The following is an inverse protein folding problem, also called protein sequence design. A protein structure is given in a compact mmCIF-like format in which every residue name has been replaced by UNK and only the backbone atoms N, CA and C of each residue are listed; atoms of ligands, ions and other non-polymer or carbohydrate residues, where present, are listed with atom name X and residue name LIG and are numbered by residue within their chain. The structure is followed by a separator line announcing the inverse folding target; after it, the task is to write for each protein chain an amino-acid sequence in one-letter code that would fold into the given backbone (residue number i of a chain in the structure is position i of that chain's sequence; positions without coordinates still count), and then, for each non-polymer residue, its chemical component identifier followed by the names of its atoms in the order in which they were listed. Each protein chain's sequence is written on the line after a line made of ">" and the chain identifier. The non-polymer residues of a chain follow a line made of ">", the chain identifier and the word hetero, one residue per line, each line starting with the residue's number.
data_IF_303637607554
#
_entry.id   IF_303637607554
#
_cell.length_a   1.000
_cell.length_b   1.000
_cell.length_c   1.000
_cell.angle_alpha   90.00
_cell.angle_beta   90.00
_cell.angle_gamma   90.00
#
_symmetry.space_group_name_H-M   'P 1'
#
loop_
_entity.id
_entity.type
_entity.pdbx_description
1 polymer ?
#
# COMPACT_ATOMS: atom_id res chain seq x y z
N UNK A 1 -12.51 25.67 -28.73
CA UNK A 1 -12.36 25.06 -27.63
C UNK A 1 -10.42 24.59 -27.37
N UNK A 2 -10.33 25.20 -26.68
CA UNK A 2 -8.61 25.33 -27.15
C UNK A 2 -7.72 24.26 -26.85
N UNK A 3 -7.16 23.90 -27.63
CA UNK A 3 -5.85 22.25 -28.06
C UNK A 3 -5.58 21.81 -26.51
N UNK A 4 -5.68 22.81 -25.23
CA UNK A 4 -4.93 22.57 -23.99
C UNK A 4 -6.14 21.67 -23.37
N UNK A 5 -7.52 22.17 -23.92
CA UNK A 5 -8.85 21.29 -23.34
C UNK A 5 -8.85 19.77 -23.74
N UNK A 6 -8.49 19.92 -25.03
CA UNK A 6 -8.05 18.32 -25.79
C UNK A 6 -7.44 17.63 -24.62
N UNK A 7 -5.96 18.38 -24.24
CA UNK A 7 -4.94 17.55 -23.59
C UNK A 7 -5.44 16.86 -22.23
N UNK A 8 -5.58 17.90 -21.30
CA UNK A 8 -6.42 18.12 -19.92
C UNK A 8 -7.58 16.45 -20.36
N UNK A 9 -8.32 16.05 -21.11
CA UNK A 9 -9.37 15.34 -21.58
C UNK A 9 -8.66 14.13 -21.49
N UNK A 10 -7.66 14.03 -22.59
CA UNK A 10 -6.75 12.78 -23.04
C UNK A 10 -6.09 12.35 -21.32
N UNK A 11 -5.64 13.57 -20.44
CA UNK A 11 -5.18 12.46 -19.67
C UNK A 11 -5.99 12.22 -18.44
N UNK A 12 -6.78 12.64 -18.15
CA UNK A 12 -8.14 12.19 -17.59
C UNK A 12 -8.64 10.48 -17.99
N UNK A 13 -8.73 10.37 -19.18
CA UNK A 13 -8.65 9.04 -19.48
C UNK A 13 -7.51 7.89 -19.21
N UNK A 14 -6.64 7.99 -19.26
CA UNK A 14 -5.37 7.44 -19.29
C UNK A 14 -5.12 7.27 -17.67
N UNK A 15 -5.48 7.98 -16.77
CA UNK A 15 -5.34 7.68 -15.20
C UNK A 15 -6.55 7.19 -14.70
N UNK A 16 -7.63 6.81 -14.78
CA UNK A 16 -8.90 5.98 -14.63
C UNK A 16 -8.83 4.53 -15.07
N UNK A 17 -8.44 4.00 -15.97
CA UNK A 17 -8.30 2.41 -16.25
C UNK A 17 -6.90 1.83 -15.35
N UNK A 18 -5.90 2.17 -15.09
CA UNK A 18 -4.79 1.83 -14.29
C UNK A 18 -4.30 1.67 -12.62
N UNK A 19 -5.63 1.14 -12.00
CA UNK A 19 -5.79 1.04 -10.64
C UNK A 19 -6.69 0.05 -9.53
N UNK A 20 -6.87 -1.18 -10.79
CA UNK A 20 -7.31 -2.26 -10.30
C UNK A 20 -5.84 -3.17 -9.53
N UNK A 21 -5.75 -2.90 -7.82
CA UNK A 21 -5.20 -3.54 -7.45
C UNK A 21 -4.69 -5.13 -7.76
N UNK A 22 -3.88 -5.71 -8.22
CA UNK A 22 -3.14 -7.02 -8.15
C UNK A 22 -1.76 -6.82 -7.60
N UNK A 23 -1.26 -6.58 -6.24
CA UNK A 23 0.03 -6.19 -5.94
C UNK A 23 0.74 -8.07 -5.79
N UNK A 24 0.78 -8.89 -6.15
CA UNK A 24 1.54 -10.10 -6.25
C UNK A 24 1.59 -10.83 -7.33
N UNK A 25 0.94 -10.11 -8.29
CA UNK A 25 1.57 -10.49 -9.67
C UNK A 25 2.31 -9.87 -10.97
N UNK A 26 2.95 -8.48 -10.21
CA UNK A 26 3.72 -7.77 -10.98
C UNK A 26 5.71 -7.46 -10.67
N UNK A 27 6.05 -9.17 -10.37
CA UNK A 27 7.54 -8.95 -9.59
C UNK A 27 8.25 -9.83 -10.17
N UNK A 28 7.93 -10.62 -11.76
CA UNK A 28 8.77 -11.55 -12.48
C UNK A 28 8.69 -10.45 -13.97
N UNK A 29 10.00 -9.38 -13.87
CA UNK A 29 9.86 -8.67 -15.64
C UNK A 29 10.76 -9.80 -15.80
N UNK A 30 10.06 -10.37 -17.25
CA UNK A 30 10.21 -11.33 -17.82
C UNK A 30 11.38 -10.63 -18.51
N UNK A 31 12.85 -11.34 -18.53
CA UNK A 31 13.89 -11.61 -19.12
C UNK A 31 13.80 -12.56 -20.33
N UNK A 32 14.17 -11.55 -21.79
CA UNK A 32 14.41 -12.13 -23.05
C UNK A 32 15.38 -12.20 -23.37
N UNK A 33 16.23 -13.59 -23.72
CA UNK A 33 17.06 -13.53 -24.05
C UNK A 33 17.78 -14.23 -25.77
N UNK A 34 17.71 -13.86 -26.30
CA UNK A 34 17.61 -14.95 -27.88
C UNK A 34 19.45 -16.08 -28.07
N UNK A 35 18.57 -17.07 -27.96
CA UNK A 35 20.22 -17.50 -28.47
C UNK A 35 20.40 -17.90 -29.30
N UNK A 36 21.46 -18.02 -29.52
CA UNK A 36 22.45 -17.83 -30.61
C UNK A 36 22.58 -18.91 -31.46
N UNK A 37 22.69 -20.19 -31.56
CA UNK A 37 22.68 -21.20 -32.31
C UNK A 37 21.02 -21.63 -32.99
N UNK A 38 19.82 -21.47 -32.21
CA UNK A 38 18.88 -21.99 -32.29
C UNK A 38 17.65 -20.95 -32.87
N UNK A 39 17.93 -20.11 -33.17
CA UNK A 39 17.09 -18.71 -32.71
C UNK A 39 15.79 -18.70 -32.28
N UNK A 40 15.79 -19.11 -30.84
CA UNK A 40 15.05 -19.47 -30.26
C UNK A 40 15.16 -17.95 -29.30
N UNK A 41 13.98 -17.47 -28.63
CA UNK A 41 14.17 -16.24 -27.39
C UNK A 41 13.68 -17.14 -26.12
N UNK A 42 14.82 -17.23 -24.97
CA UNK A 42 14.48 -18.20 -23.81
C UNK A 42 14.01 -16.76 -22.96
N UNK A 43 12.82 -17.27 -22.58
CA UNK A 43 11.95 -16.14 -21.50
C UNK A 43 12.31 -16.77 -19.74
N UNK A 44 13.19 -16.46 -18.88
CA UNK A 44 13.23 -16.33 -17.46
C UNK A 44 12.77 -15.19 -16.75
N UNK A 45 12.55 -15.53 -15.38
CA UNK A 45 11.60 -14.78 -14.03
C UNK A 45 13.47 -14.48 -13.75
N UNK A 46 13.47 -13.72 -13.17
CA UNK A 46 15.03 -13.01 -11.77
C UNK A 46 14.93 -14.02 -10.90
N UNK A 47 13.81 -14.43 -10.43
CA UNK A 47 13.24 -16.08 -9.63
C UNK A 47 13.96 -16.89 -10.16
N UNK A 48 13.36 -17.24 -11.49
CA UNK A 48 14.23 -18.57 -11.62
C UNK A 48 15.60 -18.57 -12.09
N UNK A 49 15.86 -17.86 -12.36
CA UNK A 49 17.45 -17.97 -12.47
C UNK A 49 18.14 -18.02 -11.20
N UNK A 50 17.75 -17.20 -9.79
CA UNK A 50 18.08 -17.27 -8.73
C UNK A 50 17.90 -18.96 -8.13
N UNK A 51 16.73 -19.97 -8.80
CA UNK A 51 16.17 -20.86 -8.19
C UNK A 51 17.18 -21.59 -8.88
N UNK A 52 17.55 -21.88 -10.00
CA UNK A 52 18.56 -22.63 -11.09
C UNK A 52 20.19 -22.45 -10.54
N UNK A 53 20.54 -21.11 -10.14
CA UNK A 53 21.79 -21.12 -9.77
C UNK A 53 21.69 -21.62 -8.00
N UNK A 54 21.00 -21.56 -7.62
CA UNK A 54 21.35 -22.37 -6.16
C UNK A 54 21.10 -23.55 -6.26
N UNK A 55 20.40 -24.30 -7.06
CA UNK A 55 20.19 -25.98 -7.76
C UNK A 55 21.83 -25.75 -8.47
N UNK A 56 22.43 -25.37 -9.29
CA UNK A 56 23.95 -25.93 -10.00
C UNK A 56 25.20 -25.60 -8.71
N UNK A 57 24.84 -24.35 -7.85
CA UNK A 57 26.17 -24.89 -6.76
C UNK A 57 25.77 -25.47 -5.48
N UNK A 58 24.20 -26.25 -5.39
CA UNK A 58 24.36 -27.33 -4.53
C UNK A 58 24.74 -28.61 -5.49
N UNK A 59 24.72 -29.19 -6.61
CA UNK A 59 25.13 -29.85 -7.44
C UNK A 59 26.59 -30.27 -7.18
N UNK A 60 27.14 -28.68 -7.83
CA UNK A 60 29.04 -28.25 -7.30
C UNK A 60 29.84 -28.76 -6.30
N UNK A 61 28.58 -28.68 -4.78
CA UNK A 61 28.75 -29.05 -3.80
C UNK A 61 28.68 -30.64 -3.59
N UNK A 62 28.00 -31.29 -4.51
CA UNK A 62 27.71 -32.87 -3.75
C UNK A 62 26.67 -32.58 -2.90
N UNK A 63 25.46 -31.96 -3.01
CA UNK A 63 24.84 -31.75 -1.83
C UNK A 63 25.18 -31.88 -0.55
N UNK A 64 26.46 -31.31 -0.22
CA UNK A 64 26.57 -31.78 1.50
C UNK A 64 25.67 -30.97 2.23
N UNK A 65 25.25 -31.52 3.21
CA UNK A 65 24.70 -30.61 4.11
C UNK A 65 25.07 -29.39 4.57
N UNK A 66 25.76 -29.34 5.04
CA UNK A 66 26.83 -28.28 5.33
C UNK A 66 27.05 -26.68 4.84
N UNK A 67 26.82 -27.10 3.07
CA UNK A 67 26.97 -26.02 2.82
C UNK A 67 25.46 -25.97 1.41
N UNK A 68 24.57 -26.80 1.77
CA UNK A 68 23.26 -26.96 0.89
C UNK A 68 22.72 -25.48 1.26
N UNK A 69 22.64 -24.98 0.11
CA UNK A 69 21.69 -23.58 -0.62
C UNK A 69 20.45 -23.93 -0.36
N UNK A 70 19.26 -23.52 0.57
CA UNK A 70 18.05 -23.77 0.67
C UNK A 70 16.92 -22.28 0.70
N UNK A 71 16.34 -22.40 0.30
CA UNK A 71 14.96 -20.95 0.23
C UNK A 71 14.26 -21.48 1.34
N UNK A 72 14.09 -20.06 2.06
CA UNK A 72 13.19 -20.15 3.01
C UNK A 72 11.72 -19.83 2.60
N UNK A 73 10.81 -21.03 3.19
CA UNK A 73 9.51 -21.13 2.39
C UNK A 73 9.08 -19.56 2.24
N UNK A 74 8.08 -19.49 1.67
CA UNK A 74 7.32 -18.51 1.37
C UNK A 74 5.96 -18.83 2.01
N UNK A 75 6.16 -17.77 3.10
CA UNK A 75 5.14 -17.85 4.49
C UNK A 75 4.20 -16.53 4.22
N UNK A 76 3.56 -16.54 3.31
CA UNK A 76 2.26 -15.31 2.58
C UNK A 76 1.31 -15.05 3.83
N UNK A 77 1.12 -15.41 4.80
CA UNK A 77 -0.03 -15.60 6.10
C UNK A 77 0.41 -16.22 7.10
N UNK A 78 0.38 -15.37 8.39
CA UNK A 78 0.69 -16.09 9.53
C UNK A 78 -0.51 -15.53 10.50
N UNK A 79 -0.29 -16.51 11.09
CA UNK A 79 -2.07 -16.88 12.60
C UNK A 79 -1.60 -15.31 12.96
N UNK A 80 -0.67 -14.85 13.51
CA UNK A 80 -0.53 -13.55 14.26
C UNK A 80 -0.03 -12.32 13.09
N UNK A 81 -0.92 -12.49 12.14
CA UNK A 81 -0.95 -11.09 11.26
C UNK A 81 -1.95 -10.14 11.70
N UNK A 82 -1.40 -9.30 11.20
CA UNK A 82 -2.68 -7.90 12.09
C UNK A 82 -3.33 -7.61 10.94
N UNK A 83 -4.03 -7.94 10.54
CA UNK A 83 -5.43 -7.39 9.43
C UNK A 83 -6.28 -6.29 10.38
N UNK A 84 -5.75 -5.20 9.20
CA UNK A 84 -5.95 -3.56 10.22
C UNK A 84 -7.18 -3.10 9.38
N UNK A 85 -7.02 -3.44 7.67
CA UNK A 85 -8.13 -3.06 6.59
C UNK A 85 -9.53 -3.25 6.71
N UNK A 86 -10.48 -2.63 7.10
CA UNK A 86 -11.93 -3.52 6.91
C UNK A 86 -12.23 -4.12 7.91
N UNK A 87 -11.38 -4.47 8.91
CA UNK A 87 -11.49 -5.34 10.02
C UNK A 87 -12.14 -4.17 11.37
N UNK A 88 -12.77 -4.93 12.31
CA UNK A 88 -13.43 -3.91 13.99
C UNK A 88 -12.18 -4.34 14.74
N UNK A 89 -12.15 -3.44 15.17
CA UNK A 89 -10.43 -3.01 16.57
C UNK A 89 -11.27 -3.65 17.77
N UNK A 90 -10.39 -4.73 18.41
CA UNK A 90 -11.73 -5.06 19.53
C UNK A 90 -11.73 -3.90 20.35
N UNK A 91 -12.11 -4.19 21.50
CA UNK A 91 -12.57 -3.04 22.44
C UNK A 91 -11.67 -2.04 23.21
N UNK A 92 -10.28 -2.47 23.29
CA UNK A 92 -8.98 -2.32 23.81
C UNK A 92 -8.66 -1.34 22.77
N UNK A 93 -8.92 -1.73 21.65
CA UNK A 93 -8.48 -0.65 20.38
C UNK A 93 -7.05 -1.13 19.70
N UNK A 94 -6.80 -3.12 20.05
CA UNK A 94 -6.11 -3.42 19.18
C UNK A 94 -6.94 -4.19 17.77
N UNK A 95 -5.81 -4.06 16.64
CA UNK A 95 -6.13 -4.49 15.39
C UNK A 95 -6.39 -6.07 15.73
N UNK A 96 -7.44 -6.78 15.09
CA UNK A 96 -7.58 -7.80 15.74
C UNK A 96 -6.33 -8.52 14.71
N UNK A 97 -6.27 -10.01 14.74
CA UNK A 97 -5.23 -11.31 14.30
C UNK A 97 -5.94 -11.64 13.05
N UNK A 98 -5.06 -12.12 12.37
CA UNK A 98 -5.76 -13.41 11.78
C UNK A 98 -6.90 -14.94 11.98
N UNK A 99 -5.86 -14.83 12.64
CA UNK A 99 -6.34 -16.58 14.12
C UNK A 99 -7.64 -15.58 14.86
N UNK A 100 -7.16 -14.38 15.18
CA UNK A 100 -8.45 -13.69 15.82
C UNK A 100 -10.08 -14.05 15.39
N UNK A 101 -9.51 -13.27 13.64
CA UNK A 101 -10.83 -13.52 12.60
C UNK A 101 -11.46 -14.83 12.47
N UNK A 102 -10.60 -15.44 12.27
CA UNK A 102 -10.88 -16.78 11.91
C UNK A 102 -11.59 -17.60 12.92
N UNK A 103 -11.13 -17.17 14.34
CA UNK A 103 -11.94 -17.32 15.83
C UNK A 103 -13.68 -16.56 15.69
N UNK A 104 -13.39 -14.93 15.47
CA UNK A 104 -14.58 -14.63 15.38
C UNK A 104 -14.74 -13.15 13.77
N UNK A 105 -15.31 -14.14 13.30
CA UNK A 105 -16.11 -13.88 12.03
C UNK A 105 -16.67 -12.39 12.06
N UNK A 106 -16.96 -12.03 13.21
CA UNK A 106 -17.87 -10.50 13.36
C UNK A 106 -16.79 -9.27 13.47
N UNK A 107 -15.04 -9.67 13.49
CA UNK A 107 -14.26 -8.82 13.25
C UNK A 107 -13.76 -8.43 12.18
N UNK A 108 -14.35 -8.87 11.13
CA UNK A 108 -14.19 -8.94 9.80
C UNK A 108 -14.97 -7.70 9.11
N UNK A 109 -15.99 -7.00 9.87
CA UNK A 109 -16.86 -5.91 9.34
C UNK A 109 -16.31 -4.64 10.25
N UNK A 110 -15.72 -3.89 9.75
CA UNK A 110 -15.47 -2.44 10.20
C UNK A 110 -16.27 -1.58 10.13
N UNK A 111 -17.61 -0.92 11.31
CA UNK A 111 -18.67 -0.28 11.17
C UNK A 111 -18.10 0.39 9.95
N UNK A 112 -19.32 0.99 9.05
CA UNK A 112 -19.10 1.81 8.09
C UNK A 112 -19.18 3.06 8.77
N UNK A 113 -17.77 3.75 8.47
CA UNK A 113 -18.15 5.03 8.36
C UNK A 113 -18.51 6.43 7.81
N UNK A 114 -19.80 6.21 8.12
CA UNK A 114 -20.86 6.89 7.40
C UNK A 114 -20.16 8.66 7.05
N UNK A 115 -20.83 8.80 5.72
CA UNK A 115 -20.09 10.19 5.10
C UNK A 115 -20.57 11.09 6.27
N UNK A 116 -21.87 11.08 6.61
CA UNK A 116 -22.38 12.15 7.48
C UNK A 116 -21.40 12.49 8.68
N UNK A 117 -21.65 11.42 9.48
CA UNK A 117 -20.57 11.16 10.59
C UNK A 117 -19.36 11.38 10.26
N UNK A 118 -18.64 11.45 8.79
CA UNK A 118 -17.51 12.12 8.37
C UNK A 118 -17.51 14.00 8.49
N UNK A 119 -17.86 13.95 7.91
CA UNK A 119 -18.53 15.34 7.46
C UNK A 119 -18.96 15.97 8.95
N UNK A 120 -19.51 15.27 9.65
CA UNK A 120 -19.70 16.30 11.13
C UNK A 120 -18.27 16.53 11.73
N UNK A 121 -17.93 15.45 11.53
CA UNK A 121 -16.49 15.58 12.27
C UNK A 121 -15.51 16.43 11.42
N UNK A 122 -15.44 16.69 10.31
CA UNK A 122 -14.90 17.53 9.26
C UNK A 122 -15.20 19.21 9.67
N UNK A 123 -16.49 19.41 9.55
CA UNK A 123 -17.35 20.74 9.66
C UNK A 123 -17.05 21.07 11.36
N UNK A 124 -17.05 20.62 12.03
CA UNK A 124 -16.37 20.72 13.66
C UNK A 124 -15.16 21.03 13.39
N UNK A 125 -14.23 20.63 13.35
CA UNK A 125 -12.69 20.71 13.33
C UNK A 125 -12.76 22.05 12.35
N UNK A 126 -13.56 22.34 11.35
CA UNK A 126 -13.25 23.77 10.19
C UNK A 126 -14.00 24.65 11.39
N UNK A 127 -14.87 24.39 11.65
CA UNK A 127 -15.60 25.65 13.00
C UNK A 127 -14.73 25.87 13.51
N UNK A 128 -13.71 24.78 14.30
CA UNK A 128 -12.98 25.83 15.62
C UNK A 128 -11.70 26.26 14.87
N UNK A 129 -10.87 25.37 14.22
CA UNK A 129 -9.88 26.54 13.33
C UNK A 129 -10.30 27.88 12.89
N UNK A 130 -11.50 27.88 12.42
CA UNK A 130 -12.33 29.36 11.66
C UNK A 130 -12.48 30.24 13.49
N UNK A 131 -12.60 29.51 14.40
CA UNK A 131 -13.19 30.27 15.36
C UNK A 131 -11.66 30.86 16.27
N UNK A 132 -10.87 29.61 16.56
CA UNK A 132 -9.53 30.18 16.74
C UNK A 132 -8.46 31.22 16.16
N UNK A 133 -8.64 31.10 14.83
CA UNK A 133 -7.79 32.42 13.64
C UNK A 133 -8.79 33.69 14.12
N UNK A 134 -10.16 33.94 13.97
CA UNK A 134 -10.84 34.75 14.00
C UNK A 134 -10.03 35.60 15.67
N UNK A 135 -10.18 34.17 16.85
CA UNK A 135 -9.86 35.13 18.32
C UNK A 135 -7.95 35.69 17.76
N UNK A 136 -7.30 34.56 17.25
CA UNK A 136 -5.83 35.37 17.15
C UNK A 136 -5.88 36.65 16.24
N UNK A 137 -6.42 36.91 15.23
CA UNK A 137 -6.57 38.07 14.61
C UNK A 137 -7.27 39.55 15.65
N UNK A 138 -8.12 39.01 16.31
CA UNK A 138 -8.69 40.17 17.45
C UNK A 138 -7.54 40.80 18.31
N UNK A 139 -6.93 39.66 18.71
CA UNK A 139 -5.83 40.25 19.80
C UNK A 139 -5.08 40.84 19.17
N UNK A 140 -4.44 40.62 18.36
CA UNK A 140 -3.07 40.76 17.27
C UNK A 140 -4.10 42.43 17.03
N UNK A 141 -5.00 42.81 16.66
CA UNK A 141 -5.16 43.90 16.24
C UNK A 141 -5.70 44.92 17.25
N UNK A 142 -5.72 44.47 18.60
CA UNK A 142 -5.92 45.11 20.17
C UNK A 142 -4.59 45.47 20.46
N UNK A 143 -3.67 44.44 20.24
CA UNK A 143 -2.01 44.46 20.48
C UNK A 143 -1.50 46.04 19.76
N UNK A 144 -1.42 45.96 18.15
CA UNK A 144 -1.52 47.05 17.48
C UNK A 144 -1.86 48.32 17.90
N UNK A 145 -3.56 48.10 18.14
CA UNK A 145 -4.19 49.60 18.71
C UNK A 145 -3.46 50.01 20.18
N UNK A 146 -2.91 49.24 20.84
CA UNK A 146 -2.45 49.39 21.75
C UNK A 146 -1.13 50.11 22.01
N UNK A 147 -0.59 49.45 20.61
CA UNK A 147 0.84 50.23 20.27
C UNK A 147 1.16 51.81 20.10
N UNK A 148 -0.06 52.05 19.36
CA UNK A 148 -0.30 53.51 18.92
C UNK A 148 -0.55 54.40 19.95
N UNK A 149 -0.83 53.89 20.99
CA UNK A 149 -1.19 55.33 22.10
C UNK A 149 0.29 55.26 23.23
#
# INVERSE_FOLDING_TARGET
>A
MSIAARLFLQTRKVLTRGMALQPCALLDRLTEVPDADNNETLRYTDHEMTFQLAGILNEMNGNDPRWKIDFIPWIQHHPKELIAQGTRTHSDGRIPTRAEIEADPSLNDAPDMSIRTALDKLRVTKSIAIHVCKCLLLQFSKFISWLDT
#
